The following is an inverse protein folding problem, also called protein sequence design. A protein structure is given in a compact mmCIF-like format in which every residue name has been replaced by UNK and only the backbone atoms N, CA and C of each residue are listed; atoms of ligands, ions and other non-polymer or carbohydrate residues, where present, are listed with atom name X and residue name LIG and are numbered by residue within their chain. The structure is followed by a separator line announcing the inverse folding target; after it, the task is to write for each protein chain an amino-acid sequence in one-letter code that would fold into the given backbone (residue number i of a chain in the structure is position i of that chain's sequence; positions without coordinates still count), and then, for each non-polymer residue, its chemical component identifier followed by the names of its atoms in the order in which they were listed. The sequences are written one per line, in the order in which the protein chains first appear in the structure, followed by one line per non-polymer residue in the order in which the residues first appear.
data_IF_402769961091
#
_entry.id   IF_402769961091
#
_cell.length_a   1.000
_cell.length_b   1.000
_cell.length_c   1.000
_cell.angle_alpha   90.00
_cell.angle_beta   90.00
_cell.angle_gamma   90.00
#
_symmetry.space_group_name_H-M   'P 1'
#
loop_
_entity.id
_entity.type
_entity.pdbx_description
1 polymer ?
#
# COMPACT_ATOMS: atom_id res chain seq x y z
N UNK A 1 0.11 6.83 6.58
CA UNK A 1 -0.84 6.82 5.74
C UNK A 1 -2.66 6.35 5.97
N UNK A 2 -3.36 6.99 4.88
CA UNK A 2 -4.85 6.53 5.98
C UNK A 2 -5.22 5.45 3.97
N UNK A 3 -5.80 4.22 4.92
CA UNK A 3 -6.39 3.26 3.86
C UNK A 3 -7.54 2.93 4.29
N UNK A 4 -8.54 2.32 3.28
CA UNK A 4 -9.93 1.66 3.60
C UNK A 4 -9.33 0.45 2.40
N UNK A 5 -9.46 -0.64 3.07
CA UNK A 5 -9.44 -2.19 2.54
C UNK A 5 -10.83 -2.74 2.60
N UNK A 6 -11.46 -2.98 2.03
CA UNK A 6 -12.89 -4.03 1.33
C UNK A 6 -12.10 -5.56 1.09
N UNK A 7 -13.04 -6.60 2.54
CA UNK A 7 -12.61 -8.12 2.18
C UNK A 7 -13.83 -8.47 2.13
N UNK A 8 -13.78 -9.53 0.95
CA UNK A 8 -14.51 -10.70 1.41
C UNK A 8 -14.27 -12.21 1.34
N UNK A 9 -14.85 -12.86 2.54
CA UNK A 9 -14.68 -14.34 2.64
C UNK A 9 -14.93 -15.09 1.87
N UNK A 10 -13.75 -15.69 1.15
CA UNK A 10 -13.76 -16.99 0.36
C UNK A 10 -13.70 -17.93 0.99
N UNK A 11 -13.09 -18.52 1.70
CA UNK A 11 -12.93 -19.38 2.64
C UNK A 11 -12.72 -19.58 4.08
N UNK A 12 -12.80 -20.54 4.96
CA UNK A 12 -13.24 -20.16 6.15
C UNK A 12 -11.55 -20.05 6.70
N UNK A 13 -10.20 -19.52 5.88
CA UNK A 13 -9.03 -19.00 6.60
C UNK A 13 -8.23 -18.27 5.55
N UNK A 14 -9.22 -18.00 4.34
CA UNK A 14 -8.82 -16.66 3.07
C UNK A 14 -9.57 -16.11 3.11
N UNK A 15 -9.20 -14.59 3.17
CA UNK A 15 -9.87 -13.47 2.75
C UNK A 15 -9.25 -12.98 1.00
N UNK A 16 -10.03 -12.46 0.35
CA UNK A 16 -9.34 -11.43 -0.93
C UNK A 16 -10.48 -10.14 -0.60
N UNK A 17 -9.56 -9.40 -1.49
CA UNK A 17 -10.02 -7.72 -1.04
C UNK A 17 -9.68 -7.03 -2.17
N UNK A 18 -10.23 -5.74 -1.81
CA UNK A 18 -8.91 -4.52 -2.41
C UNK A 18 -9.16 -3.32 -1.41
N UNK A 19 -8.32 -2.57 -2.01
CA UNK A 19 -7.60 -1.54 -0.63
C UNK A 19 -6.98 0.12 -1.97
N UNK A 20 -7.41 0.80 -0.92
CA UNK A 20 -6.81 2.20 -1.62
C UNK A 20 -6.08 3.14 -0.04
N UNK A 21 -4.57 3.30 -0.64
CA UNK A 21 -4.26 3.66 0.35
C UNK A 21 -4.23 5.14 -0.06
N UNK A 22 -4.06 6.40 0.96
CA UNK A 22 -3.33 7.69 0.54
C UNK A 22 -2.30 8.14 1.49
N UNK A 23 -1.56 7.88 0.81
CA UNK A 23 -0.34 8.48 1.57
C UNK A 23 0.25 9.99 2.20
N UNK A 24 0.42 10.53 2.80
CA UNK A 24 0.45 11.61 2.97
C UNK A 24 1.62 12.12 2.19
N UNK A 25 1.43 13.55 1.79
CA UNK A 25 2.43 13.95 1.26
C UNK A 25 4.10 14.26 2.38
N UNK A 26 4.93 13.97 1.02
CA UNK A 26 6.39 14.13 1.85
C UNK A 26 7.38 15.12 0.77
N UNK A 27 7.92 15.92 1.70
CA UNK A 27 9.00 16.78 0.84
C UNK A 27 10.73 15.45 1.07
N UNK A 28 10.86 15.85 -0.81
CA UNK A 28 12.12 14.93 -0.80
C UNK A 28 13.31 16.18 -0.83
N UNK A 29 14.34 16.25 -0.16
CA UNK A 29 15.74 17.61 -0.75
C UNK A 29 15.65 17.24 -2.31
N UNK A 30 15.59 16.35 -2.55
CA UNK A 30 15.93 16.33 -4.17
C UNK A 30 14.72 17.05 -5.62
N UNK A 31 13.36 16.95 -4.66
CA UNK A 31 12.09 17.08 -5.44
C UNK A 31 11.94 18.30 -4.72
N UNK A 32 12.02 19.90 -4.89
CA UNK A 32 11.47 21.05 -4.30
C UNK A 32 10.13 20.84 -4.55
N UNK A 33 9.65 19.92 -4.57
CA UNK A 33 7.74 19.58 -4.58
C UNK A 33 7.27 18.34 -3.68
N UNK A 34 6.01 18.54 -2.61
CA UNK A 34 5.55 17.75 -2.22
C UNK A 34 5.17 16.45 -3.26
N UNK A 35 5.47 15.32 -2.73
CA UNK A 35 5.02 14.39 -3.41
C UNK A 35 4.18 13.24 -2.76
N UNK A 36 3.31 12.35 -3.12
CA UNK A 36 2.65 10.91 -2.59
C UNK A 36 2.21 10.62 -3.38
N UNK A 37 1.81 9.04 -2.92
CA UNK A 37 1.47 7.79 -3.75
C UNK A 37 -0.03 7.34 -3.27
N UNK A 38 -1.02 7.06 -4.32
CA UNK A 38 -2.21 6.35 -4.42
C UNK A 38 -2.18 4.98 -4.68
N UNK A 39 -2.10 4.38 -3.99
CA UNK A 39 -1.84 2.99 -4.17
C UNK A 39 -3.56 2.62 -4.31
N UNK A 40 -3.89 1.60 -5.32
CA UNK A 40 -5.13 0.87 -5.57
C UNK A 40 -4.82 -0.35 -5.53
N UNK A 41 -4.96 -1.17 -5.20
CA UNK A 41 -3.98 -2.81 -5.19
C UNK A 41 -5.29 -3.68 -4.50
N UNK A 42 -5.55 -5.21 -5.21
CA UNK A 42 -6.51 -6.02 -4.76
C UNK A 42 -5.05 -6.90 -3.29
N UNK A 43 -5.73 -7.41 -2.54
CA UNK A 43 -5.13 -8.05 -1.27
C UNK A 43 -6.08 -9.54 -1.05
N UNK A 44 -4.82 -10.31 -0.72
CA UNK A 44 -5.11 -11.89 -0.31
C UNK A 44 -4.45 -11.63 1.18
N UNK A 45 -5.23 -12.19 2.28
CA UNK A 45 -5.00 -12.37 3.78
C UNK A 45 -5.76 -13.89 4.21
N UNK A 46 -4.11 -14.37 4.38
CA UNK A 46 -4.49 -15.80 4.68
C UNK A 46 -3.72 -15.78 6.42
N UNK A 47 -5.02 -16.04 7.00
CA UNK A 47 -5.32 -16.61 8.25
C UNK A 47 -4.65 -17.89 8.66
N UNK A 48 -3.80 -17.77 10.09
CA UNK A 48 -3.16 -19.00 10.40
C UNK A 48 -4.79 -19.52 11.67
N UNK A 49 -4.30 -20.69 11.80
CA UNK A 49 -4.97 -21.39 13.37
C UNK A 49 -4.79 -20.03 14.44
N UNK A 50 -5.87 -19.67 15.16
CA UNK A 50 -5.74 -19.30 16.23
C UNK A 50 -5.30 -19.24 17.22
N UNK A 51 -4.02 -18.39 17.73
CA UNK A 51 -2.95 -18.42 19.03
C UNK A 51 -3.83 -17.65 19.83
N UNK A 52 -4.27 -18.48 21.28
CA UNK A 52 -4.96 -17.93 22.45
C UNK A 52 -6.16 -16.87 21.80
N UNK A 53 -5.75 -15.41 22.10
CA UNK A 53 -7.10 -14.66 21.77
C UNK A 53 -6.77 -13.67 20.57
N UNK A 54 -6.18 -14.32 19.46
CA UNK A 54 -5.04 -13.31 18.20
C UNK A 54 -5.09 -14.70 16.84
N UNK A 55 -5.40 -13.72 16.21
CA UNK A 55 -5.67 -15.04 15.01
C UNK A 55 -4.59 -13.56 14.15
N UNK A 56 -3.51 -14.27 14.24
CA UNK A 56 -2.52 -14.19 12.95
C UNK A 56 -2.77 -14.54 11.48
N UNK A 57 -2.06 -13.37 11.04
CA UNK A 57 -2.34 -13.30 9.45
C UNK A 57 -1.11 -13.26 8.56
N UNK A 58 -0.83 -13.49 7.39
CA UNK A 58 -0.11 -12.94 6.54
C UNK A 58 -0.90 -12.41 5.38
N UNK A 59 -0.65 -11.09 4.75
CA UNK A 59 -1.13 -10.40 3.91
C UNK A 59 -0.28 -10.17 2.54
N UNK A 60 -0.68 -10.31 1.05
CA UNK A 60 0.16 -10.18 0.26
C UNK A 60 -1.14 -8.75 -0.62
N UNK A 61 -0.27 -8.33 -1.41
CA UNK A 61 -1.09 -6.71 -1.90
C UNK A 61 -0.05 -6.59 -3.08
N UNK A 62 -1.34 -6.33 -4.14
CA UNK A 62 -0.60 -5.80 -5.62
C UNK A 62 -1.96 -5.68 -6.21
N UNK A 63 -1.21 -3.93 -7.06
CA UNK A 63 -2.36 -3.15 -8.04
C UNK A 63 -1.14 -2.31 -8.37
N UNK A 64 -1.67 -1.17 -8.74
CA UNK A 64 -0.94 -0.27 -9.27
C UNK A 64 -0.77 1.33 -8.33
N UNK A 65 0.31 2.23 -8.01
CA UNK A 65 0.60 3.06 -7.50
C UNK A 65 0.36 4.32 -8.26
N UNK A 66 -0.78 4.67 -8.26
CA UNK A 66 -0.79 6.61 -8.71
C UNK A 66 0.40 7.38 -8.01
N UNK A 67 1.05 8.20 -9.11
CA UNK A 67 1.86 9.50 -8.53
C UNK A 67 0.80 10.22 -8.43
N UNK A 68 1.30 11.20 -7.12
CA UNK A 68 0.09 12.84 -7.21
C UNK A 68 1.51 13.96 -6.68
N UNK A 69 1.59 14.98 -7.58
CA UNK A 69 2.65 15.93 -6.82
C UNK A 69 1.37 17.06 -6.78
N UNK A 70 1.55 18.18 -6.01
CA UNK A 70 0.69 19.21 -5.74
C UNK A 70 0.68 20.14 -6.48
N UNK A 71 1.91 20.37 -6.97
CA UNK A 71 2.22 21.43 -8.14
C UNK A 71 2.44 20.53 -9.57
N UNK A 72 2.10 20.19 -10.15
CA UNK A 72 2.64 19.45 -11.56
C UNK A 72 3.48 20.52 -12.47
N UNK A 73 4.63 20.18 -12.34
CA UNK A 73 5.42 21.13 -13.83
C UNK A 73 5.28 20.54 -15.38
N UNK A 74 4.46 21.53 -16.12
CA UNK A 74 4.06 21.07 -17.03
C UNK A 74 5.24 19.85 -18.15
N UNK A 75 6.54 20.28 -18.01
CA UNK A 75 7.07 19.67 -18.69
C UNK A 75 7.25 18.16 -18.15
N UNK A 76 6.92 17.68 -17.24
CA UNK A 76 7.27 16.28 -16.45
C UNK A 76 6.13 15.68 -16.56
N UNK A 77 5.67 14.50 -17.19
CA UNK A 77 4.72 13.30 -17.05
C UNK A 77 5.42 12.45 -15.96
N UNK A 78 4.45 12.46 -15.10
CA UNK A 78 4.37 11.34 -13.74
C UNK A 78 3.37 10.50 -13.98
N UNK A 79 4.42 9.20 -14.02
CA UNK A 79 3.30 8.33 -14.17
C UNK A 79 3.24 7.01 -13.02
N UNK A 80 2.08 6.33 -12.95
CA UNK A 80 1.90 6.12 -11.75
C UNK A 80 2.59 4.32 -12.17
N UNK A 81 2.90 3.29 -11.23
CA UNK A 81 3.73 2.13 -12.07
C UNK A 81 3.19 0.89 -10.94
N UNK A 82 3.73 -0.49 -11.12
CA UNK A 82 3.56 -1.52 -10.30
C UNK A 82 3.10 -1.15 -9.20
N UNK A 83 2.52 -1.42 -8.40
CA UNK A 83 2.70 -1.81 -6.82
C UNK A 83 2.61 -3.19 -6.33
N UNK A 84 3.62 -3.64 -5.49
CA UNK A 84 3.17 -5.06 -4.52
C UNK A 84 3.76 -5.05 -3.29
N UNK A 85 3.38 -5.35 -2.47
CA UNK A 85 3.96 -5.73 -1.00
C UNK A 85 2.97 -7.18 -0.25
N UNK A 86 4.14 -7.02 1.13
CA UNK A 86 4.07 -7.96 1.18
C UNK A 86 3.90 -8.02 3.04
N UNK A 87 3.12 -8.69 4.08
CA UNK A 87 3.22 -7.83 5.43
C UNK A 87 2.45 -9.26 6.17
N UNK A 88 2.68 -9.11 7.84
CA UNK A 88 2.12 -9.84 8.07
C UNK A 88 1.56 -9.03 9.46
N UNK A 89 0.38 -9.55 9.99
CA UNK A 89 -0.66 -8.94 11.09
C UNK A 89 -1.18 -9.91 12.18
N UNK A 90 -2.20 -9.55 13.30
CA UNK A 90 -2.32 -10.05 14.23
C UNK A 90 -3.81 -9.36 14.50
N UNK A 91 -4.71 -10.06 14.62
CA UNK A 91 -6.15 -9.15 14.61
C UNK A 91 -6.59 -10.28 16.04
N UNK A 92 -6.50 -9.20 16.73
CA UNK A 92 -7.65 -9.40 18.09
C UNK A 92 -8.95 -9.33 18.22
N UNK A 93 -9.04 -10.04 19.00
CA UNK A 93 -10.54 -10.80 19.35
C UNK A 93 -11.53 -9.03 20.06
N UNK A 94 -11.04 -7.80 19.74
CA UNK A 94 -11.67 -6.80 19.82
C UNK A 94 -11.71 -5.93 18.55
N UNK A 95 -11.70 -6.69 17.67
CA UNK A 95 -11.70 -6.24 16.41
C UNK A 95 -10.57 -5.07 16.02
N UNK A 96 -9.66 -5.04 16.70
CA UNK A 96 -8.71 -4.40 16.52
C UNK A 96 -7.45 -5.08 15.67
N UNK A 97 -6.71 -4.43 14.27
CA UNK A 97 -5.66 -5.44 13.79
C UNK A 97 -4.33 -4.75 13.91
N UNK A 98 -3.49 -5.02 14.09
CA UNK A 98 -2.42 -4.88 13.57
C UNK A 98 -1.30 -5.17 12.78
N UNK A 99 -0.83 -4.84 11.97
CA UNK A 99 -0.29 -4.89 10.52
C UNK A 99 0.56 -4.03 10.41
N UNK A 100 2.26 -5.26 9.93
CA UNK A 100 3.52 -4.51 9.54
C UNK A 100 3.97 -4.90 7.90
N UNK A 101 3.98 -4.08 7.23
CA UNK A 101 4.03 -4.35 5.89
C UNK A 101 5.20 -3.81 5.32
N UNK A 102 5.72 -3.98 3.87
CA UNK A 102 7.06 -4.03 3.54
C UNK A 102 5.89 -4.01 1.93
N UNK A 103 6.12 -2.36 1.58
CA UNK A 103 5.94 -2.49 0.38
C UNK A 103 6.72 -1.57 -1.09
N UNK A 104 6.59 -1.82 -2.14
CA UNK A 104 7.26 -1.19 -2.94
C UNK A 104 6.38 -0.39 -4.65
N UNK A 105 6.57 1.04 -3.97
CA UNK A 105 6.19 1.45 -5.42
C UNK A 105 6.68 1.83 -6.73
N UNK A 106 6.83 1.25 -7.93
CA UNK A 106 7.60 1.27 -8.78
C UNK A 106 6.66 2.88 -9.75
N UNK A 107 7.61 3.64 -9.92
CA UNK A 107 6.94 4.90 -10.62
C UNK A 107 8.24 5.21 -11.62
N UNK A 108 7.28 5.62 -12.89
CA UNK A 108 8.26 6.20 -13.97
C UNK A 108 7.94 7.98 -14.11
N UNK A 109 9.01 8.41 -14.08
CA UNK A 109 9.25 10.08 -14.86
C UNK A 109 9.96 10.08 -15.91
N UNK A 110 9.13 10.70 -16.85
CA UNK A 110 9.29 10.80 -18.27
C UNK A 110 9.82 12.44 -18.36
N UNK A 111 10.84 12.58 -19.04
CA UNK A 111 11.09 13.80 -19.54
C UNK A 111 11.32 13.85 -21.21
N UNK A 112 10.50 14.38 -21.81
CA UNK A 112 10.38 14.05 -23.60
C UNK A 112 10.69 12.55 -23.70
N UNK A 113 11.86 12.22 -24.11
CA UNK A 113 12.79 10.88 -24.64
C UNK A 113 13.28 10.00 -23.53
N UNK A 114 13.46 10.65 -22.41
CA UNK A 114 14.69 9.96 -21.28
C UNK A 114 13.43 9.06 -20.56
N UNK A 115 13.19 7.92 -20.16
CA UNK A 115 12.87 7.14 -19.09
C UNK A 115 13.88 7.06 -17.92
N UNK A 116 13.08 7.25 -17.00
CA UNK A 116 13.99 7.43 -15.76
C UNK A 116 13.19 6.59 -14.71
N UNK A 117 13.35 4.90 -14.00
CA UNK A 117 12.41 4.87 -13.76
C UNK A 117 13.04 4.81 -12.29
N UNK A 118 12.26 4.90 -11.52
CA UNK A 118 11.74 5.03 -9.55
C UNK A 118 11.07 3.85 -9.21
N UNK A 119 11.99 3.66 -7.76
CA UNK A 119 11.57 2.80 -7.10
C UNK A 119 11.61 3.18 -5.68
N UNK A 120 10.52 2.95 -5.30
CA UNK A 120 9.75 3.38 -3.35
C UNK A 120 9.76 2.43 -2.97
N UNK A 121 10.40 1.96 -2.33
CA UNK A 121 10.18 0.91 -0.82
C UNK A 121 10.16 1.58 0.51
N UNK A 122 8.93 0.92 0.98
CA UNK A 122 8.41 1.30 2.19
C UNK A 122 8.01 0.54 3.30
N UNK A 123 8.51 0.32 4.62
CA UNK A 123 7.97 -0.22 5.31
C UNK A 123 7.38 0.56 7.05
N UNK A 124 5.73 -0.23 6.41
CA UNK A 124 4.97 0.80 7.56
C UNK A 124 3.98 -0.30 8.65
N UNK A 125 4.21 0.41 9.84
CA UNK A 125 3.08 -0.29 11.11
C UNK A 125 2.01 0.66 10.74
N UNK A 126 0.33 -0.41 10.90
CA UNK A 126 -0.82 0.05 10.89
C UNK A 126 -1.56 -0.57 12.08
N UNK A 127 -2.30 0.78 12.47
CA UNK A 127 -3.68 0.14 13.38
C UNK A 127 -4.90 0.12 12.50
N UNK A 128 -5.45 -1.31 12.37
CA UNK A 128 -6.83 -1.05 12.08
C UNK A 128 -7.98 -1.64 12.81
N UNK A 129 -8.94 -1.02 12.20
CA UNK A 129 -10.25 -1.24 13.05
C UNK A 129 -11.38 -2.64 11.81
N UNK A 130 -11.43 -3.52 12.27
CA UNK A 130 -12.38 -4.32 11.29
C UNK A 130 -14.14 -3.60 11.96
N UNK A 131 -14.81 -3.95 10.65
CA UNK A 131 -16.25 -3.44 10.76
C UNK A 131 -17.08 -4.78 10.26
#
# INVERSE_FOLDING_TARGET
MVGIEFFQQKQEETLLGAGVEYQLLRYAENLDEEFGFIPVYGLIRLHFSPFARSKPYLIGKLGYSFFRVEEPDNDFDYKGGLYYGGGIGLTLSNNVQFEADYTVHNGEKRLRNFLFPYRYTKVSLALGLLF
#
